data_IF_866018791876
#
_entry.id   IF_866018791876
#
_cell.length_a   1.000
_cell.length_b   1.000
_cell.length_c   1.000
_cell.angle_alpha   90.00
_cell.angle_beta   90.00
_cell.angle_gamma   90.00
#
_symmetry.space_group_name_H-M   'P 1'
#
loop_
_entity.id
_entity.type
_entity.pdbx_description
1 polymer ?
#
# COMPACT_ATOMS: atom_id res chain seq x y z
N UNK A 1 -17.44 4.93 7.05
CA UNK A 1 -16.56 3.67 6.47
C UNK A 1 -14.96 4.46 6.58
N UNK A 2 -14.36 3.03 7.04
CA UNK A 2 -12.86 3.47 6.88
C UNK A 2 -12.32 2.93 5.61
N UNK A 3 -11.57 3.81 5.00
CA UNK A 3 -10.61 3.37 4.21
C UNK A 3 -9.28 2.94 4.30
N UNK A 4 -8.60 1.66 4.24
CA UNK A 4 -7.10 1.44 4.42
C UNK A 4 -6.59 1.56 3.05
N UNK A 5 -5.76 2.03 2.77
CA UNK A 5 -4.46 2.12 1.74
C UNK A 5 -3.41 1.40 2.15
N UNK A 6 -2.61 0.72 1.36
CA UNK A 6 -0.90 0.35 1.41
C UNK A 6 -0.47 0.45 0.70
N UNK A 7 0.74 1.54 0.46
CA UNK A 7 1.80 1.50 -0.50
C UNK A 7 3.45 0.93 -0.28
N UNK A 8 3.41 0.00 -1.74
CA UNK A 8 4.55 -1.11 -1.37
C UNK A 8 5.53 -0.88 -2.47
N UNK A 9 6.83 -0.35 -2.41
CA UNK A 9 7.91 -0.46 -2.85
C UNK A 9 8.22 -1.79 -3.18
N UNK A 10 8.13 -2.11 -4.93
CA UNK A 10 8.56 -3.65 -5.11
C UNK A 10 10.28 -3.79 -4.83
N UNK A 11 10.06 -5.33 -4.23
CA UNK A 11 11.17 -5.61 -4.21
C UNK A 11 12.58 -5.99 -4.69
N UNK A 12 13.41 -6.10 -4.71
CA UNK A 12 14.87 -5.96 -5.16
C UNK A 12 14.69 -7.07 -6.38
N UNK A 13 14.96 -6.18 -7.34
CA UNK A 13 15.42 -6.47 -9.40
C UNK A 13 16.21 -6.65 -9.24
N UNK A 14 16.37 -7.89 -10.48
CA UNK A 14 17.82 -7.44 -10.54
C UNK A 14 18.30 -6.09 -11.92
N UNK A 15 19.31 -6.18 -12.37
CA UNK A 15 19.78 -5.05 -12.69
C UNK A 15 19.76 -5.60 -14.15
N UNK A 16 19.49 -4.21 -15.22
CA UNK A 16 19.58 -4.31 -16.48
C UNK A 16 20.21 -4.53 -17.16
N UNK A 17 21.51 -4.85 -16.83
CA UNK A 17 22.58 -5.39 -17.66
C UNK A 17 22.62 -7.09 -17.38
N UNK A 18 21.80 -7.73 -16.50
CA UNK A 18 21.66 -9.45 -16.15
C UNK A 18 20.48 -9.41 -16.85
N UNK A 19 19.24 -8.52 -16.63
CA UNK A 19 17.84 -8.96 -17.51
C UNK A 19 17.47 -7.39 -17.60
N UNK A 20 16.92 -7.09 -18.66
CA UNK A 20 16.78 -5.46 -19.15
C UNK A 20 15.07 -5.32 -18.77
N UNK A 21 14.14 -6.49 -18.50
CA UNK A 21 12.87 -6.02 -18.21
C UNK A 21 12.74 -6.12 -16.50
N UNK A 22 13.98 -6.38 -16.13
CA UNK A 22 14.45 -6.09 -14.30
C UNK A 22 13.23 -6.83 -13.73
N UNK A 23 13.15 -8.22 -14.27
CA UNK A 23 12.10 -9.52 -12.89
C UNK A 23 12.74 -9.14 -11.26
N UNK A 24 11.76 -8.96 -10.44
CA UNK A 24 12.56 -9.71 -9.04
C UNK A 24 13.44 -10.42 -9.13
N UNK A 25 14.95 -10.06 -8.98
CA UNK A 25 15.81 -11.09 -8.23
C UNK A 25 15.17 -12.18 -7.13
N UNK A 26 16.15 -13.19 -7.27
CA UNK A 26 15.76 -14.58 -5.98
C UNK A 26 15.92 -13.93 -4.86
N UNK A 27 16.76 -13.32 -4.46
CA UNK A 27 16.66 -12.23 -3.08
C UNK A 27 15.60 -11.43 -2.95
N UNK A 28 14.85 -10.82 -4.12
CA UNK A 28 13.74 -9.68 -3.81
C UNK A 28 12.80 -10.69 -3.91
N UNK A 29 12.50 -11.69 -4.14
CA UNK A 29 11.60 -12.54 -4.51
C UNK A 29 11.25 -13.23 -3.25
N UNK A 30 12.46 -13.92 -2.27
CA UNK A 30 12.14 -14.19 -0.99
C UNK A 30 11.82 -13.08 -0.39
N UNK A 31 12.66 -12.11 -0.01
CA UNK A 31 12.15 -10.75 0.87
C UNK A 31 10.57 -10.59 0.58
N UNK A 32 9.86 -9.96 -0.75
CA UNK A 32 8.77 -10.25 -1.03
C UNK A 32 7.88 -11.26 -0.12
N UNK A 33 8.48 -12.40 -0.63
CA UNK A 33 7.35 -13.01 0.08
C UNK A 33 7.25 -13.78 1.81
N UNK A 34 8.13 -13.10 2.44
CA UNK A 34 8.31 -12.28 3.74
C UNK A 34 7.21 -11.61 4.34
N UNK A 35 7.30 -10.37 3.15
CA UNK A 35 6.35 -9.14 3.16
C UNK A 35 5.16 -9.82 3.23
N UNK A 36 4.60 -10.62 2.00
CA UNK A 36 3.17 -10.92 1.68
C UNK A 36 2.89 -11.60 2.87
N UNK A 37 4.08 -12.79 3.43
CA UNK A 37 3.05 -13.27 4.75
C UNK A 37 2.86 -12.62 5.81
N UNK A 38 3.54 -11.05 5.99
CA UNK A 38 2.87 -10.56 6.78
C UNK A 38 2.09 -9.40 6.55
N UNK A 39 2.15 -8.93 5.48
CA UNK A 39 0.45 -8.84 4.78
C UNK A 39 -0.63 -9.07 5.20
N UNK A 40 -0.49 -10.78 4.85
CA UNK A 40 -1.60 -11.59 4.58
C UNK A 40 -2.18 -12.13 6.06
N UNK A 41 -1.33 -11.53 7.28
CA UNK A 41 -2.08 -11.52 8.73
C UNK A 41 -3.32 -10.55 8.76
N UNK A 42 -4.33 -11.03 9.35
CA UNK A 42 -5.74 -10.52 9.35
C UNK A 42 -6.02 -9.56 9.86
N UNK A 43 -4.80 -8.92 11.13
CA UNK A 43 -4.89 -8.21 11.28
C UNK A 43 -4.75 -6.91 10.88
N UNK A 44 -3.86 -7.06 9.52
CA UNK A 44 -3.75 -5.87 8.92
C UNK A 44 -4.32 -5.76 8.07
N UNK A 45 -5.54 -6.14 6.96
CA UNK A 45 -6.23 -6.11 5.94
C UNK A 45 -7.61 -5.37 6.34
N UNK A 46 -8.14 -6.08 7.80
CA UNK A 46 -9.27 -5.42 8.15
C UNK A 46 -9.40 -4.30 8.58
N UNK A 47 -8.24 -4.07 9.54
CA UNK A 47 -8.80 -2.21 9.89
C UNK A 47 -9.68 -2.99 11.59
N UNK A 48 -10.00 -4.49 11.94
CA UNK A 48 -10.94 -4.17 13.23
C UNK A 48 -10.10 -4.46 14.68
N UNK A 49 -9.49 -3.44 15.31
CA UNK A 49 -9.26 -3.43 16.55
C UNK A 49 -10.68 -4.43 17.12
N UNK A 50 -10.30 -5.20 17.68
CA UNK A 50 -11.27 -6.36 18.71
C UNK A 50 -12.13 -6.98 17.90
N UNK A 51 -11.44 -8.41 17.79
CA UNK A 51 -12.12 -9.51 17.49
C UNK A 51 -11.23 -10.49 17.60
N UNK A 52 -10.93 -11.44 19.47
CA UNK A 52 -10.58 -12.67 19.01
C UNK A 52 -11.33 -13.75 18.24
N UNK A 53 -9.81 -14.17 17.25
CA UNK A 53 -10.55 -15.16 15.92
C UNK A 53 -10.20 -16.72 16.51
N UNK A 54 -11.41 -17.26 17.54
CA UNK A 54 -11.80 -18.45 17.39
C UNK A 54 -11.93 -18.52 15.72
N UNK A 55 -11.33 -19.70 15.55
CA UNK A 55 -12.28 -20.15 13.72
C UNK A 55 -13.23 -20.51 14.08
N UNK A 56 -14.56 -19.51 13.61
CA UNK A 56 -15.70 -20.26 13.66
C UNK A 56 -15.83 -20.02 11.98
N UNK A 57 -17.01 -21.30 11.42
CA UNK A 57 -17.43 -21.66 10.47
C UNK A 57 -18.53 -20.73 10.03
N UNK A 58 -18.81 -19.36 10.13
CA UNK A 58 -19.45 -18.55 9.49
C UNK A 58 -19.07 -18.10 8.31
N UNK A 59 -20.05 -18.32 7.21
CA UNK A 59 -20.52 -17.84 5.63
C UNK A 59 -19.69 -16.31 6.01
N UNK A 60 -18.45 -16.14 5.15
CA UNK A 60 -18.23 -14.69 4.78
C UNK A 60 -18.80 -14.11 4.93
N UNK A 61 -19.00 -12.76 5.17
CA UNK A 61 -19.56 -11.45 4.81
C UNK A 61 -18.74 -11.25 3.48
N UNK A 62 -19.78 -10.99 2.25
CA UNK A 62 -19.47 -10.54 1.24
C UNK A 62 -18.65 -9.12 1.27
N UNK A 63 -17.21 -9.53 1.59
CA UNK A 63 -15.84 -8.11 1.08
C UNK A 63 -15.46 -8.13 0.15
N UNK A 64 -15.95 -6.85 -0.79
CA UNK A 64 -15.16 -6.71 -1.92
C UNK A 64 -13.83 -7.48 -1.71
N UNK A 65 -12.98 -7.59 -2.79
CA UNK A 65 -12.09 -8.29 -3.43
C UNK A 65 -10.71 -7.38 -3.02
N UNK A 66 -9.84 -7.27 -2.67
CA UNK A 66 -8.66 -6.82 -1.96
C UNK A 66 -8.03 -6.51 -3.34
N UNK A 67 -7.53 -5.18 -3.46
CA UNK A 67 -7.33 -4.72 -5.25
C UNK A 67 -5.64 -4.24 -4.62
N UNK A 68 -4.97 -4.75 -5.66
CA UNK A 68 -3.53 -4.95 -5.89
C UNK A 68 -3.47 -4.09 -7.11
N UNK A 69 -3.17 -2.66 -6.83
CA UNK A 69 -2.92 -2.02 -7.86
C UNK A 69 -1.32 -1.96 -8.28
N UNK A 70 -0.90 -1.94 -9.52
CA UNK A 70 0.89 -1.74 -9.81
C UNK A 70 1.12 -0.91 -11.47
N UNK A 71 1.80 -0.60 -11.63
CA UNK A 71 2.52 0.20 -12.74
C UNK A 71 2.48 -0.17 -13.75
N UNK A 72 2.30 -1.64 -13.95
CA UNK A 72 2.82 -2.15 -15.63
C UNK A 72 4.54 -2.58 -15.33
N UNK A 73 5.45 -2.02 -14.47
CA UNK A 73 6.91 -2.60 -14.21
C UNK A 73 7.06 -3.66 -13.94
N UNK A 74 7.56 -4.70 -14.80
CA UNK A 74 7.34 -6.24 -13.82
C UNK A 74 7.77 -6.34 -13.30
N UNK A 75 8.86 -5.98 -12.37
CA UNK A 75 9.02 -5.73 -10.64
C UNK A 75 7.76 -5.70 -9.96
N UNK A 76 7.39 -4.40 -9.84
CA UNK A 76 5.92 -4.14 -9.46
C UNK A 76 5.09 -4.95 -9.39
N UNK A 77 4.58 -5.45 -10.60
CA UNK A 77 3.51 -6.46 -11.20
C UNK A 77 3.97 -7.82 -10.38
N UNK A 78 5.25 -8.16 -10.01
CA UNK A 78 5.85 -9.53 -9.78
C UNK A 78 5.10 -9.98 -8.05
N UNK A 79 5.39 -8.10 -7.42
CA UNK A 79 5.37 -7.56 -5.93
C UNK A 79 3.91 -7.64 -5.74
N UNK A 80 3.02 -7.14 -6.56
CA UNK A 80 1.73 -6.83 -6.49
C UNK A 80 1.06 -8.86 -6.35
N UNK A 81 1.46 -9.43 -7.64
CA UNK A 81 1.09 -11.28 -7.96
C UNK A 81 1.72 -12.25 -6.22
N UNK A 82 2.76 -11.86 -6.04
CA UNK A 82 3.28 -12.24 -4.84
C UNK A 82 2.36 -12.13 -3.18
N UNK A 83 2.11 -10.92 -3.33
CA UNK A 83 1.22 -10.38 -1.46
C UNK A 83 0.10 -10.97 -2.41
N UNK A 84 -1.08 -11.03 -3.53
CA UNK A 84 -2.27 -11.15 -3.45
C UNK A 84 -2.33 -12.67 -3.54
N UNK A 85 -1.46 -13.78 -4.13
CA UNK A 85 -1.57 -15.07 -4.45
C UNK A 85 -1.22 -15.55 -2.70
N UNK A 86 -0.70 -15.09 -1.29
CA UNK A 86 -0.64 -14.70 -0.01
C UNK A 86 -1.54 -14.96 0.48
N UNK A 87 -2.51 -13.28 -0.18
CA UNK A 87 -3.54 -13.23 0.33
C UNK A 87 -5.02 -14.11 -0.24
N UNK A 88 -4.81 -14.63 -1.24
CA UNK A 88 -5.92 -15.78 -1.57
C UNK A 88 -5.25 -17.06 -1.19
N UNK A 89 -4.40 -17.82 -0.11
CA UNK A 89 -3.69 -18.31 0.28
C UNK A 89 -4.53 -18.48 2.05
N UNK A 90 -4.99 -16.96 2.30
CA UNK A 90 -6.01 -17.03 3.00
C UNK A 90 -7.29 -16.63 3.01
N UNK A 91 -8.11 -17.73 1.90
CA UNK A 91 -9.40 -17.73 1.40
C UNK A 91 -9.57 -16.30 1.08
N UNK A 92 -8.88 -15.56 1.16
CA UNK A 92 -9.48 -13.50 0.57
C UNK A 92 -9.59 -13.80 -0.39
N UNK A 93 -10.48 -12.71 -1.40
CA UNK A 93 -10.96 -12.58 -2.61
C UNK A 93 -9.37 -11.64 -2.90
N UNK A 94 -8.48 -11.50 -3.95
CA UNK A 94 -7.77 -10.70 -4.52
C UNK A 94 -7.81 -10.64 -5.38
N UNK A 95 -7.86 -9.43 -6.78
CA UNK A 95 -7.83 -8.94 -7.42
C UNK A 95 -6.38 -7.93 -8.10
N UNK A 96 -5.62 -8.61 -8.93
CA UNK A 96 -4.45 -7.65 -9.48
C UNK A 96 -4.83 -6.88 -10.85
N UNK A 97 -4.25 -5.69 -10.57
CA UNK A 97 -5.02 -4.78 -11.62
C UNK A 97 -3.58 -3.83 -11.92
N UNK A 98 -2.97 -3.43 -13.43
CA UNK A 98 -2.35 -2.74 -13.56
C UNK A 98 -3.30 -1.26 -13.57
N UNK A 99 -2.64 -0.20 -12.69
CA UNK A 99 -3.46 1.09 -13.05
C UNK A 99 -2.35 2.16 -13.70
N UNK A 100 -2.85 2.99 -14.45
CA UNK A 100 -2.25 4.04 -14.98
C UNK A 100 -1.84 5.30 -14.02
N UNK A 101 -1.20 6.13 -13.97
CA UNK A 101 -0.61 7.20 -13.61
C UNK A 101 -0.31 6.53 -12.52
N UNK A 102 1.00 5.38 -11.93
CA UNK A 102 2.04 4.78 -11.28
C UNK A 102 3.31 4.79 -11.41
N UNK A 103 3.33 5.49 -12.89
CA UNK A 103 4.69 5.22 -13.32
C UNK A 103 5.54 5.93 -12.52
N UNK A 104 7.07 5.94 -12.15
CA UNK A 104 7.67 6.68 -11.40
C UNK A 104 8.46 7.96 -11.42
N UNK A 105 7.10 8.90 -12.68
CA UNK A 105 7.27 10.15 -13.22
C UNK A 105 6.59 10.64 -13.20
N UNK A 106 4.93 9.95 -13.26
CA UNK A 106 3.77 10.57 -12.77
C UNK A 106 3.02 11.29 -11.84
N UNK A 107 2.31 12.12 -11.84
CA UNK A 107 2.12 13.06 -10.67
C UNK A 107 1.41 12.41 -9.76
N UNK A 108 2.21 12.71 -8.73
CA UNK A 108 1.62 11.76 -6.87
C UNK A 108 0.22 12.39 -6.94
N UNK A 109 0.24 13.82 -7.50
CA UNK A 109 -1.12 14.89 -6.64
C UNK A 109 -2.12 14.46 -7.81
N UNK A 110 -1.76 14.44 -8.83
CA UNK A 110 -3.03 13.83 -10.26
C UNK A 110 -3.57 13.00 -10.02
N UNK A 111 -2.38 11.75 -9.62
CA UNK A 111 -3.11 10.31 -9.18
C UNK A 111 -3.81 9.79 -7.69
N UNK A 112 -3.38 11.44 -6.42
CA UNK A 112 -4.41 11.03 -5.63
C UNK A 112 -5.83 11.44 -6.00
N UNK A 113 -5.69 12.99 -6.58
CA UNK A 113 -6.63 13.16 -6.56
C UNK A 113 -7.99 12.97 -7.83
N UNK A 114 -7.69 11.92 -8.65
CA UNK A 114 -8.00 11.13 -9.99
C UNK A 114 -8.38 10.02 -9.07
N UNK A 115 -8.23 9.46 -8.24
CA UNK A 115 -7.62 7.61 -7.84
C UNK A 115 -7.99 7.67 -6.34
N UNK A 116 -8.05 8.42 -5.62
CA UNK A 116 -7.61 8.40 -4.11
C UNK A 116 -8.86 8.75 -3.63
N UNK A 117 -8.67 11.07 -3.43
CA UNK A 117 -9.55 11.73 -3.12
C UNK A 117 -11.50 10.93 -3.20
N UNK A 118 -11.78 10.69 -4.96
CA UNK A 118 -12.62 10.35 -4.76
C UNK A 118 -13.34 8.95 -3.82
N UNK A 119 -12.68 8.20 -3.34
CA UNK A 119 -12.70 6.60 -2.17
C UNK A 119 -13.01 7.72 -1.12
N UNK A 120 -12.17 8.74 -0.67
CA UNK A 120 -12.12 9.30 0.77
C UNK A 120 -13.95 10.26 0.53
N UNK A 121 -14.03 10.68 -0.75
CA UNK A 121 -15.48 11.25 -1.00
C UNK A 121 -16.58 10.47 -0.33
N UNK A 122 -16.46 8.89 -0.90
CA UNK A 122 -17.47 8.23 -0.78
C UNK A 122 -18.19 8.25 -1.90
N UNK A 123 -17.45 8.54 -2.98
CA UNK A 123 -18.30 8.79 -4.36
C UNK A 123 -18.61 7.22 -5.13
N UNK A 124 -17.78 6.55 -4.60
CA UNK A 124 -17.62 5.26 -4.55
C UNK A 124 -18.16 4.27 -4.03
N UNK A 125 -18.73 3.25 -4.28
CA UNK A 125 -19.33 1.93 -3.27
C UNK A 125 -18.43 1.15 -2.78
N UNK A 126 -17.27 0.92 -3.76
CA UNK A 126 -15.99 -0.31 -2.86
C UNK A 126 -15.53 0.55 -1.72
N UNK A 127 -15.90 -0.72 -0.71
CA UNK A 127 -15.28 -0.70 0.40
C UNK A 127 -13.99 -1.30 0.40
N UNK A 128 -13.49 -1.61 -0.42
CA UNK A 128 -11.94 -2.25 -0.53
C UNK A 128 -10.86 -1.38 -0.24
N UNK A 129 -10.18 -2.12 0.49
CA UNK A 129 -8.47 -1.68 1.19
C UNK A 129 -8.04 -1.69 -0.18
N UNK A 130 -6.64 -1.01 -0.78
CA UNK A 130 -6.50 -0.90 -2.22
C UNK A 130 -4.87 -0.99 -1.61
N UNK A 131 -4.26 -1.99 -1.97
CA UNK A 131 -2.52 -2.28 -2.01
C UNK A 131 -1.66 -1.50 -3.51
N UNK A 132 -1.10 -0.75 -3.12
CA UNK A 132 -0.05 0.07 -4.66
C UNK A 132 0.86 -0.44 -4.34
N UNK A 133 1.47 -1.27 -5.74
CA UNK A 133 2.99 -1.59 -5.91
C UNK A 133 3.43 -0.64 -6.84
N UNK A 134 4.47 0.38 -6.14
CA UNK A 134 5.24 0.95 -7.11
C UNK A 134 6.43 1.38 -6.96
N UNK A 135 6.91 2.35 -7.12
CA UNK A 135 8.57 3.10 -7.24
C UNK A 135 8.55 4.31 -6.51
N UNK A 136 9.79 4.55 -6.51
CA UNK A 136 10.59 5.67 -5.99
C UNK A 136 10.75 6.87 -6.68
N UNK A 137 11.05 7.90 -7.17
CA UNK A 137 10.45 8.48 -6.26
C UNK A 137 9.01 9.00 -6.06
N UNK A 138 7.77 8.24 -6.89
CA UNK A 138 6.39 8.41 -6.67
C UNK A 138 5.51 8.33 -5.47
N UNK A 139 5.99 6.92 -4.78
CA UNK A 139 5.73 6.57 -3.63
C UNK A 139 5.88 7.40 -2.43
N UNK A 140 6.77 7.86 -2.29
CA UNK A 140 7.41 9.21 -1.44
C UNK A 140 6.67 10.32 -1.32
N UNK A 141 6.22 10.68 -2.76
CA UNK A 141 5.82 12.23 -3.63
C UNK A 141 4.08 11.86 -3.17
N UNK A 142 3.74 10.56 -3.38
CA UNK A 142 2.08 10.04 -3.20
C UNK A 142 1.69 9.90 -1.56
N UNK A 143 2.67 9.45 -0.83
CA UNK A 143 2.42 9.43 0.55
C UNK A 143 2.76 10.68 1.04
N UNK A 144 3.50 11.85 0.81
CA UNK A 144 3.43 12.97 1.51
C UNK A 144 1.95 14.14 1.07
N UNK A 145 1.71 13.42 -0.55
CA UNK A 145 0.30 14.37 -0.79
C UNK A 145 -0.74 14.13 -0.19
N UNK A 146 -1.01 12.61 0.30
CA UNK A 146 -2.13 12.18 1.02
C UNK A 146 -2.16 12.78 2.66
N UNK A 147 -0.62 12.63 3.52
CA UNK A 147 -0.75 13.15 4.31
C UNK A 147 -1.19 14.64 4.66
N UNK A 148 -0.54 15.69 3.89
CA UNK A 148 -0.19 16.92 3.66
C UNK A 148 -1.50 17.63 3.16
N UNK A 149 -2.55 16.75 2.05
CA UNK A 149 -4.07 17.39 1.70
C UNK A 149 -4.56 18.22 2.47
N UNK A 150 -5.06 19.29 1.71
CA UNK A 150 -6.01 20.06 2.66
C UNK A 150 -5.44 21.02 3.56
N UNK A 151 -4.12 21.25 3.74
CA UNK A 151 -2.87 22.20 4.74
C UNK A 151 -3.06 23.26 3.56
N UNK A 152 -3.64 24.13 2.88
CA UNK A 152 -3.40 25.18 2.59
C UNK A 152 -4.73 26.10 1.97
N UNK A 153 -5.00 26.67 3.15
CA UNK A 153 -6.21 27.93 3.63
C UNK A 153 -5.79 28.65 4.10
N UNK A 154 -4.75 29.59 4.11
CA UNK A 154 -5.05 31.00 4.87
C UNK A 154 -3.39 31.60 4.64
N UNK A 155 -2.96 32.71 3.77
CA UNK A 155 -2.03 33.41 4.26
C UNK A 155 -1.76 33.57 5.35
N UNK A 156 -0.96 34.31 6.16
CA UNK A 156 -0.44 35.05 7.61
C UNK A 156 -0.19 34.11 8.82
N UNK A 157 0.92 34.46 9.10
CA UNK A 157 1.27 34.02 10.86
C UNK A 157 1.50 32.73 11.26
N UNK A 158 2.34 32.13 10.82
CA UNK A 158 3.32 31.60 12.51
C UNK A 158 2.55 30.95 13.35
N UNK A 159 1.76 29.64 12.74
CA UNK A 159 1.98 28.32 13.83
C UNK A 159 2.52 27.09 13.00
N UNK A 160 3.81 26.57 13.46
CA UNK A 160 4.47 24.93 12.93
C UNK A 160 3.15 23.88 13.37
N UNK A 161 2.63 23.94 11.86
CA UNK A 161 1.59 22.63 11.31
C UNK A 161 2.99 21.96 11.32
N UNK A 162 3.08 20.73 12.08
CA UNK A 162 3.34 19.24 12.38
C UNK A 162 3.47 18.65 11.29
N UNK A 163 4.52 19.00 10.02
CA UNK A 163 4.66 18.34 9.41
C UNK A 163 5.21 16.84 9.62
N UNK A 164 4.37 15.55 9.55
CA UNK A 164 4.42 14.25 10.21
C UNK A 164 5.49 14.05 8.81
N UNK A 165 6.25 14.04 8.78
CA UNK A 165 7.88 13.51 7.78
C UNK A 165 7.39 11.74 7.54
N UNK A 166 7.08 11.98 6.29
CA UNK A 166 6.55 10.20 5.74
C UNK A 166 7.90 9.81 6.03
N UNK A 167 8.04 8.59 6.52
CA UNK A 167 9.21 7.55 6.45
C UNK A 167 9.58 7.33 5.30
N UNK A 168 11.42 7.33 4.95
CA UNK A 168 11.76 6.97 3.86
C UNK A 168 11.39 5.39 3.39
N UNK A 169 11.05 5.67 1.61
CA UNK A 169 10.58 4.28 1.41
C UNK A 169 12.09 3.64 0.96
N UNK A 170 12.15 2.39 0.95
CA UNK A 170 13.35 1.48 0.40
C UNK A 170 12.61 0.03 0.07
N UNK A 171 13.50 -0.77 -0.69
CA UNK A 171 12.41 -1.69 -1.56
C UNK A 171 12.26 -3.00 -0.22
N UNK A 172 11.04 -3.44 -0.61
CA UNK A 172 9.88 -4.20 -0.12
C UNK A 172 9.48 -3.82 1.47
N UNK A 173 9.40 -2.59 1.10
CA UNK A 173 8.59 -1.74 3.07
C UNK A 173 7.29 -1.83 2.12
N UNK A 174 6.32 -1.34 3.49
CA UNK A 174 5.11 -1.62 3.31
C UNK A 174 4.34 -0.55 3.95
N UNK A 175 3.83 0.29 3.94
CA UNK A 175 3.58 1.66 4.47
C UNK A 175 1.58 1.71 4.77
N UNK A 176 1.06 1.90 5.78
CA UNK A 176 -0.44 1.66 6.15
C UNK A 176 -0.84 3.13 5.98
N UNK A 177 -1.77 3.22 5.68
CA UNK A 177 -2.44 4.65 5.58
C UNK A 177 -3.82 4.12 5.84
N UNK A 178 -4.34 4.94 6.63
CA UNK A 178 -5.97 5.22 7.34
C UNK A 178 -6.73 6.06 7.08
N UNK A 179 -7.97 6.11 5.96
CA UNK A 179 -8.45 7.50 5.50
C UNK A 179 -10.14 7.10 6.06
N UNK A 180 -10.97 8.45 6.28
CA UNK A 180 -12.20 8.52 6.78
C UNK A 180 -13.40 8.87 5.76
N UNK A 181 -14.07 8.63 5.33
CA UNK A 181 -14.90 9.02 4.64
C UNK A 181 -15.44 10.54 5.06
N UNK A 182 -15.12 11.27 3.70
CA UNK A 182 -15.53 12.55 3.99
C UNK A 182 -14.13 13.65 5.15
N UNK A 183 -13.41 13.07 5.01
CA UNK A 183 -11.90 13.34 4.78
C UNK A 183 -11.47 13.76 3.53
N UNK A 184 -10.07 14.64 3.28
CA UNK A 184 -9.46 14.93 2.09
C UNK A 184 -7.99 14.02 2.45
N UNK A 185 -7.90 13.68 3.63
CA UNK A 185 -6.58 13.34 3.36
C UNK A 185 -6.53 11.77 3.99
N UNK A 186 -5.08 10.93 3.90
CA UNK A 186 -4.96 10.13 5.20
C UNK A 186 -4.17 10.59 6.26
N UNK A 187 -3.79 9.27 7.35
CA UNK A 187 -3.66 8.97 8.43
C UNK A 187 -1.95 8.31 7.93
N UNK A 188 -1.17 8.40 8.45
CA UNK A 188 0.04 6.97 8.66
C UNK A 188 -0.47 6.18 9.75
N UNK A 189 -0.65 5.25 9.42
CA UNK A 189 -0.94 4.39 10.49
C UNK A 189 0.15 3.17 11.33
N UNK A 190 1.07 3.16 10.23
CA UNK A 190 2.22 2.25 10.50
C UNK A 190 3.29 2.53 8.91
N UNK A 191 4.35 2.25 9.55
CA UNK A 191 5.28 1.65 8.02
C UNK A 191 6.15 0.66 8.94
N UNK A 192 6.81 -0.40 8.07
CA UNK A 192 7.07 -1.93 8.35
C UNK A 192 8.27 -1.40 7.18
N UNK A 193 9.83 -2.53 7.49
CA UNK A 193 10.66 -2.74 6.33
C UNK A 193 10.76 -4.29 6.56
N UNK A 194 10.90 -5.03 5.85
CA UNK A 194 11.43 -6.53 5.35
C UNK A 194 12.47 -6.78 6.13
N UNK A 195 13.55 -6.03 5.89
CA UNK A 195 14.46 -6.11 6.56
C UNK A 195 14.90 -6.07 8.00
N UNK A 196 13.89 -5.40 8.46
CA UNK A 196 13.74 -4.84 9.99
C UNK A 196 13.08 -6.50 10.48
N UNK A 197 11.75 -6.77 10.13
CA UNK A 197 10.91 -7.79 10.04
C UNK A 197 11.98 -8.75 10.21
N UNK A 198 12.63 -8.67 9.33
CA UNK A 198 13.98 -10.71 9.07
C UNK A 198 14.61 -10.67 10.56
N UNK A 199 15.15 -9.50 10.87
CA UNK A 199 15.79 -9.60 12.11
C UNK A 199 15.44 -10.01 13.37
N UNK A 200 13.84 -9.91 13.43
CA UNK A 200 13.03 -10.25 14.74
C UNK A 200 12.46 -11.66 14.32
N UNK A 201 12.15 -12.20 12.89
CA UNK A 201 12.40 -13.30 12.76
C UNK A 201 12.89 -14.26 12.98
N UNK A 202 14.22 -14.37 12.67
CA UNK A 202 15.98 -14.69 13.02
C UNK A 202 16.49 -14.53 14.51
N UNK A 203 16.10 -13.82 15.20
CA UNK A 203 16.67 -13.52 16.41
C UNK A 203 15.72 -14.53 17.39
#
# INVERSE_FOLDING_TARGET
>A
MSLVLYLVQHGLAESEDVNPERPLSKEGTEETALLAEFFATKEIIIGNENQNLTPTTATSPSTAPLQFWHSGKLRARQTAEILAEKTAERKLEAVVAEKDGLNPKDSADAFFENNLLPLLAGETEQSSSVVICGHLPFLQELAATMVSHGGTTGSNVGEQASSAQVPKFSNSCLFRFDGSKGEDKFKLAFAENVSEMRAELVG
#
